data_IF_141940558988
#
_entry.id   IF_141940558988
#
_cell.length_a   1.000
_cell.length_b   1.000
_cell.length_c   1.000
_cell.angle_alpha   90.00
_cell.angle_beta   90.00
_cell.angle_gamma   90.00
#
_symmetry.space_group_name_H-M   'P 1'
#
loop_
_entity.id
_entity.type
_entity.pdbx_description
1 polymer ?
#
# COMPACT_ATOMS: atom_id res chain seq x y z
N UNK A 1 20.17 -16.44 -4.86
CA UNK A 1 18.82 -16.91 -3.72
C UNK A 1 19.31 -16.19 -2.65
N UNK A 2 18.19 -15.01 -1.85
CA UNK A 2 18.47 -14.15 -0.77
C UNK A 2 18.14 -12.27 -1.45
N UNK A 3 17.90 -11.83 -0.59
CA UNK A 3 16.62 -10.91 -0.66
C UNK A 3 16.97 -9.86 -0.05
N UNK A 4 16.05 -9.04 -0.51
CA UNK A 4 15.87 -7.63 -0.07
C UNK A 4 15.65 -7.86 1.60
N UNK A 5 16.29 -7.27 2.29
CA UNK A 5 16.00 -8.05 3.73
C UNK A 5 15.75 -6.33 4.85
N UNK A 6 14.47 -5.86 5.27
CA UNK A 6 13.66 -5.07 5.91
C UNK A 6 13.44 -5.22 7.40
N UNK A 7 13.73 -4.99 8.18
CA UNK A 7 14.05 -5.38 9.78
C UNK A 7 12.96 -4.20 10.18
N UNK A 8 11.81 -5.16 10.82
CA UNK A 8 11.15 -4.29 12.23
C UNK A 8 10.80 -5.15 13.13
N UNK A 9 10.49 -4.09 14.72
CA UNK A 9 10.34 -5.11 15.90
C UNK A 9 9.27 -4.00 16.47
N UNK A 10 9.01 -5.16 17.17
CA UNK A 10 7.63 -4.38 18.21
C UNK A 10 7.85 -4.05 19.43
N UNK A 11 7.14 -2.69 20.03
CA UNK A 11 7.39 -2.05 21.54
C UNK A 11 5.85 -2.53 22.04
N UNK A 12 6.04 -3.36 22.81
CA UNK A 12 4.82 -2.93 23.61
C UNK A 12 5.20 -2.03 25.14
N UNK A 13 4.34 -1.22 25.38
CA UNK A 13 4.09 -0.31 26.41
C UNK A 13 3.01 -1.31 27.48
N UNK A 14 4.10 -1.35 28.91
CA UNK A 14 3.43 -1.79 29.87
C UNK A 14 4.20 -0.63 30.91
N UNK A 15 3.03 0.12 30.95
CA UNK A 15 3.26 1.05 32.34
C UNK A 15 2.70 0.53 33.53
N UNK A 16 3.74 -0.15 34.41
CA UNK A 16 3.35 -0.54 35.54
C UNK A 16 3.23 0.89 36.69
N UNK A 17 2.03 0.99 37.08
CA UNK A 17 1.66 2.40 38.06
C UNK A 17 2.12 1.95 39.41
N UNK A 18 3.25 2.93 40.02
CA UNK A 18 3.73 3.02 41.53
C UNK A 18 3.08 4.10 41.76
N UNK A 19 2.27 4.64 42.44
CA UNK A 19 1.76 6.18 42.99
C UNK A 19 2.81 6.37 44.27
N UNK A 20 3.20 7.78 43.68
CA UNK A 20 3.73 8.71 44.94
C UNK A 20 3.15 9.64 44.50
N UNK A 21 1.97 10.19 45.48
CA UNK A 21 1.26 11.73 45.04
C UNK A 21 2.21 13.26 44.99
N UNK A 22 2.53 14.14 44.45
CA UNK A 22 1.99 15.55 45.07
C UNK A 22 1.13 16.42 43.44
N UNK A 23 0.25 17.30 43.70
CA UNK A 23 -0.42 17.21 43.12
C UNK A 23 -0.04 18.69 42.10
N UNK A 24 -0.65 19.22 40.83
CA UNK A 24 -1.20 20.58 40.07
C UNK A 24 0.35 20.75 39.36
N UNK A 25 -0.55 20.37 38.17
CA UNK A 25 -0.34 21.37 36.86
C UNK A 25 -1.29 20.43 35.64
N UNK A 26 -2.07 20.58 35.24
CA UNK A 26 -3.34 20.30 34.13
C UNK A 26 -2.49 20.53 32.72
N UNK A 27 -1.48 19.75 32.00
CA UNK A 27 -1.71 19.71 30.77
C UNK A 27 -2.42 19.08 29.89
N UNK A 28 -3.32 19.74 29.45
CA UNK A 28 -3.81 19.31 27.95
C UNK A 28 -2.88 19.33 26.79
N UNK A 29 -2.25 18.33 26.54
CA UNK A 29 -2.57 18.08 25.41
C UNK A 29 -3.03 18.34 23.76
N UNK A 30 -3.38 19.52 24.10
CA UNK A 30 -3.45 20.17 22.49
C UNK A 30 -2.11 19.65 21.85
N UNK A 31 -2.73 19.25 21.05
CA UNK A 31 -1.84 18.54 19.67
C UNK A 31 -1.86 19.97 18.79
N UNK A 32 -0.88 20.48 19.37
CA UNK A 32 -0.75 21.86 18.35
C UNK A 32 -0.49 21.35 16.70
N UNK A 33 -1.28 22.01 16.21
CA UNK A 33 -1.01 21.42 14.69
C UNK A 33 0.00 22.86 13.94
N UNK A 34 1.50 22.06 14.60
CA UNK A 34 2.89 22.94 14.29
C UNK A 34 3.51 22.10 13.34
N UNK A 35 2.78 21.43 12.32
CA UNK A 35 3.30 21.17 11.16
C UNK A 35 3.63 22.56 10.32
N UNK A 36 5.07 22.79 10.58
CA UNK A 36 5.30 23.69 9.40
C UNK A 36 5.37 22.83 8.25
N UNK A 37 4.83 23.42 7.01
CA UNK A 37 4.49 22.86 5.94
C UNK A 37 5.57 21.63 5.29
N UNK A 38 5.15 20.52 5.76
CA UNK A 38 5.68 19.61 5.17
C UNK A 38 4.16 19.01 4.00
N UNK A 39 4.49 19.76 2.73
CA UNK A 39 3.40 19.18 1.66
C UNK A 39 3.98 17.94 1.51
N UNK A 40 2.10 17.55 2.18
CA UNK A 40 1.60 15.73 2.40
C UNK A 40 1.96 16.09 0.23
N UNK A 41 2.80 15.51 -0.10
CA UNK A 41 3.01 14.80 -1.91
C UNK A 41 2.85 13.71 -1.33
N UNK A 42 1.70 13.02 -1.01
CA UNK A 42 1.03 12.09 -0.94
C UNK A 42 0.96 10.97 -2.04
N UNK A 43 1.95 10.33 -2.71
CA UNK A 43 2.24 9.83 -3.77
C UNK A 43 0.94 9.08 -4.21
N UNK A 44 0.22 8.32 -3.34
CA UNK A 44 -1.05 7.64 -3.90
C UNK A 44 -2.32 8.44 -3.33
N UNK A 45 -3.09 9.32 -4.41
CA UNK A 45 -4.18 9.46 -4.07
C UNK A 45 -5.15 8.73 -4.41
N UNK A 46 -6.12 8.26 -3.35
CA UNK A 46 -7.32 7.24 -3.50
C UNK A 46 -9.01 8.57 -3.54
N UNK A 47 -9.46 8.80 -4.55
CA UNK A 47 -10.51 9.14 -4.35
C UNK A 47 -11.90 7.99 -5.02
N UNK A 48 -13.11 8.42 -4.97
CA UNK A 48 -14.46 7.70 -5.42
C UNK A 48 -14.42 8.36 -7.11
N UNK A 49 -14.74 7.39 -7.74
CA UNK A 49 -15.47 7.76 -9.42
C UNK A 49 -16.79 8.39 -8.98
N UNK A 50 -16.64 8.56 -10.26
CA UNK A 50 -18.25 8.92 -10.28
C UNK A 50 -19.32 7.96 -10.57
N UNK A 51 -19.14 6.81 -10.49
CA UNK A 51 -19.72 5.63 -10.78
C UNK A 51 -19.61 4.90 -9.68
N UNK A 52 -19.21 5.18 -8.47
CA UNK A 52 -19.17 4.94 -6.83
C UNK A 52 -17.68 4.09 -7.04
N UNK A 53 -17.11 3.86 -7.86
CA UNK A 53 -15.42 3.06 -7.74
C UNK A 53 -14.71 3.82 -6.97
N UNK A 54 -13.41 3.11 -6.99
CA UNK A 54 -12.46 3.79 -6.60
C UNK A 54 -11.17 3.76 -7.86
N UNK A 55 -10.58 5.22 -7.64
CA UNK A 55 -9.74 6.23 -8.57
C UNK A 55 -8.42 6.42 -7.38
N UNK A 56 -7.57 5.50 -8.49
CA UNK A 56 -6.08 5.79 -7.37
C UNK A 56 -5.39 6.70 -8.69
N UNK A 57 -4.51 7.43 -7.88
CA UNK A 57 -3.72 8.58 -8.98
C UNK A 57 -2.26 8.07 -7.99
N UNK A 58 -1.48 7.50 -9.01
CA UNK A 58 0.17 7.30 -8.44
C UNK A 58 1.02 8.28 -9.13
N UNK A 59 1.60 8.79 -8.11
CA UNK A 59 2.42 9.92 -8.83
C UNK A 59 3.93 9.62 -8.90
N UNK A 60 4.77 9.92 -9.60
CA UNK A 60 6.19 9.83 -9.94
C UNK A 60 6.52 10.73 -9.31
N UNK A 61 7.13 11.16 -7.98
CA UNK A 61 7.99 12.03 -6.97
C UNK A 61 8.63 12.93 -7.66
N UNK A 62 9.76 12.46 -8.35
CA UNK A 62 11.18 13.15 -9.32
C UNK A 62 10.52 12.73 -10.29
N UNK A 63 11.79 14.08 -11.11
CA UNK A 63 11.99 13.43 -12.21
C UNK A 63 13.09 12.09 -12.69
N UNK A 64 12.92 11.58 -13.86
CA UNK A 64 13.83 9.84 -14.02
C UNK A 64 14.55 10.51 -15.00
N UNK A 65 15.74 10.83 -15.32
CA UNK A 65 16.49 11.08 -16.34
C UNK A 65 17.21 9.36 -16.95
N UNK A 66 16.87 9.57 -18.38
CA UNK A 66 17.14 8.06 -19.02
C UNK A 66 18.48 8.90 -19.79
N UNK A 67 19.43 7.68 -19.78
CA UNK A 67 20.91 8.18 -20.51
C UNK A 67 21.15 7.19 -21.61
N UNK A 68 21.67 7.71 -22.73
CA UNK A 68 22.15 6.62 -23.96
C UNK A 68 21.14 5.97 -24.58
N UNK A 69 21.23 5.20 -25.49
CA UNK A 69 20.58 4.41 -26.90
C UNK A 69 19.19 3.86 -25.58
N UNK A 70 19.55 3.13 -25.14
CA UNK A 70 17.83 2.01 -24.63
C UNK A 70 18.09 2.82 -22.86
N UNK A 71 17.33 3.64 -22.53
CA UNK A 71 16.72 3.62 -21.28
C UNK A 71 15.49 3.08 -20.50
N UNK A 72 15.36 2.73 -19.40
CA UNK A 72 14.30 1.84 -18.91
C UNK A 72 13.88 2.64 -17.43
N UNK A 73 12.85 2.94 -17.31
CA UNK A 73 11.72 2.64 -16.02
C UNK A 73 11.11 2.11 -16.13
N UNK A 74 11.27 1.70 -14.27
CA UNK A 74 9.74 0.69 -13.85
C UNK A 74 9.18 0.78 -12.55
N UNK A 75 8.03 1.22 -12.53
CA UNK A 75 7.28 1.42 -11.25
C UNK A 75 6.38 0.00 -11.18
N UNK A 76 6.60 -0.54 -10.02
CA UNK A 76 5.91 -1.25 -9.71
C UNK A 76 4.93 -0.89 -8.52
N UNK A 77 3.50 -1.57 -8.56
CA UNK A 77 1.95 -1.30 -7.70
C UNK A 77 1.34 -2.55 -7.82
N UNK A 78 0.60 -2.60 -6.67
CA UNK A 78 -0.35 -3.63 -5.95
C UNK A 78 -1.55 -3.34 -6.16
N UNK A 79 -2.27 -4.15 -6.82
CA UNK A 79 -3.92 -4.33 -7.03
C UNK A 79 -4.28 -5.03 -5.72
N UNK A 80 -5.31 -4.29 -4.99
CA UNK A 80 -5.66 -5.74 -3.70
C UNK A 80 -6.62 -6.79 -4.51
N UNK A 81 -6.86 -7.81 -3.89
CA UNK A 81 -7.60 -8.69 -4.38
C UNK A 81 -8.70 -8.46 -3.95
N UNK A 82 -9.46 -7.43 -3.49
CA UNK A 82 -10.90 -6.68 -3.30
C UNK A 82 -10.86 -5.92 -4.89
N UNK A 83 -10.32 -5.76 -5.52
CA UNK A 83 -10.61 -4.54 -6.75
C UNK A 83 -10.11 -5.53 -8.09
N UNK A 84 -10.72 -5.07 -8.97
CA UNK A 84 -11.01 -5.29 -10.31
C UNK A 84 -10.51 -4.36 -10.80
N UNK A 85 -9.98 -3.98 -11.77
CA UNK A 85 -9.21 -3.11 -12.80
C UNK A 85 -10.27 -2.80 -13.75
N UNK A 86 -10.84 -1.65 -13.60
CA UNK A 86 -11.72 -0.93 -14.73
C UNK A 86 -11.16 -0.35 -15.88
N UNK A 87 -10.23 0.09 -15.90
CA UNK A 87 -9.88 1.50 -16.25
C UNK A 87 -8.25 1.71 -15.95
N UNK A 88 -6.99 1.75 -16.89
CA UNK A 88 -5.62 2.29 -16.78
C UNK A 88 -5.25 2.94 -17.43
N UNK A 89 -4.84 4.28 -17.34
CA UNK A 89 -4.22 4.93 -17.69
C UNK A 89 -2.72 5.48 -17.51
N UNK A 90 -1.98 5.80 -18.28
CA UNK A 90 -0.88 6.67 -18.39
C UNK A 90 -0.64 7.89 -18.60
N UNK A 91 -0.14 8.63 -17.99
CA UNK A 91 0.02 10.35 -17.81
C UNK A 91 1.38 10.07 -17.99
N UNK A 92 1.70 10.19 -19.15
CA UNK A 92 3.66 10.35 -19.38
C UNK A 92 4.05 12.09 -19.92
N UNK A 93 4.47 12.40 -18.59
CA UNK A 93 5.70 13.27 -19.17
C UNK A 93 6.86 13.50 -19.63
N UNK A 94 7.52 14.04 -20.78
CA UNK A 94 8.63 13.87 -20.84
C UNK A 94 9.11 15.04 -21.35
N UNK A 95 10.69 15.44 -21.26
CA UNK A 95 11.76 16.29 -22.34
C UNK A 95 12.77 15.59 -22.98
N UNK A 96 12.71 15.95 -24.06
CA UNK A 96 13.85 15.49 -24.86
C UNK A 96 15.11 16.25 -24.98
N UNK A 97 16.09 15.66 -25.18
CA UNK A 97 17.22 16.14 -25.87
C UNK A 97 17.35 16.92 -27.10
N UNK A 98 17.37 17.65 -27.68
CA UNK A 98 17.80 18.66 -28.55
C UNK A 98 18.32 18.35 -29.18
N UNK A 99 19.56 16.58 -29.31
CA UNK A 99 20.18 16.34 -29.61
C UNK A 99 19.56 14.63 -30.83
N UNK A 100 18.45 14.75 -29.84
CA UNK A 100 17.67 13.30 -30.25
C UNK A 100 17.39 13.52 -31.67
N UNK A 101 17.60 12.64 -32.83
CA UNK A 101 16.46 12.20 -33.72
C UNK A 101 15.43 11.48 -34.15
N UNK A 102 14.37 12.84 -33.79
CA UNK A 102 13.15 11.75 -33.47
C UNK A 102 12.68 10.84 -34.64
N UNK A 103 13.02 10.87 -35.98
CA UNK A 103 12.74 9.73 -36.76
C UNK A 103 12.94 8.44 -36.19
N UNK A 104 13.88 7.97 -36.06
CA UNK A 104 14.18 6.69 -35.61
C UNK A 104 13.94 6.22 -34.00
N UNK A 105 13.53 7.33 -33.74
CA UNK A 105 14.03 7.26 -31.93
C UNK A 105 11.95 7.43 -31.03
N UNK A 106 11.94 6.20 -30.61
CA UNK A 106 10.81 5.56 -29.91
C UNK A 106 10.45 5.66 -28.33
N UNK A 107 9.30 5.32 -27.37
CA UNK A 107 9.20 5.19 -26.71
C UNK A 107 8.39 3.62 -26.43
N UNK A 108 9.04 2.50 -25.42
CA UNK A 108 7.10 2.22 -25.66
C UNK A 108 7.06 1.73 -24.09
N UNK A 109 5.85 1.57 -23.57
CA UNK A 109 5.22 0.69 -22.76
C UNK A 109 4.89 -0.38 -22.79
N UNK A 110 5.06 -1.16 -21.41
CA UNK A 110 4.89 -2.44 -20.86
C UNK A 110 4.18 -2.71 -19.71
N UNK A 111 3.21 -3.33 -19.78
CA UNK A 111 2.89 -3.95 -18.83
C UNK A 111 2.96 -5.17 -18.39
N UNK A 112 3.56 -5.37 -17.32
CA UNK A 112 3.63 -7.58 -16.83
C UNK A 112 4.69 -7.62 -17.96
N UNK A 113 5.61 -7.01 -18.63
CA UNK A 113 6.98 -7.26 -19.92
C UNK A 113 5.85 -7.86 -20.76
N UNK A 114 4.90 -7.11 -21.11
CA UNK A 114 3.91 -7.24 -22.32
C UNK A 114 3.84 -6.00 -23.15
N UNK A 115 4.36 -5.71 -24.11
CA UNK A 115 3.93 -4.51 -25.29
C UNK A 115 3.05 -4.26 -25.29
N UNK A 116 2.55 -2.87 -24.76
CA UNK A 116 1.18 -1.89 -24.67
C UNK A 116 0.88 -1.23 -26.47
N UNK A 117 2.44 -0.43 -26.15
CA UNK A 117 2.27 0.84 -27.22
C UNK A 117 3.51 1.46 -27.33
N UNK A 118 3.91 1.32 -28.74
CA UNK A 118 5.17 2.00 -29.20
C UNK A 118 4.94 3.72 -29.63
N UNK A 119 5.37 4.47 -29.07
CA UNK A 119 5.49 6.17 -29.59
C UNK A 119 6.44 6.27 -30.14
N UNK A 120 6.49 6.84 -31.99
CA UNK A 120 7.15 7.64 -32.52
C UNK A 120 7.83 8.62 -31.88
N UNK A 121 8.88 9.13 -31.80
CA UNK A 121 9.19 10.67 -31.41
C UNK A 121 8.84 11.66 -32.48
N UNK A 122 8.94 11.39 -33.41
CA UNK A 122 8.70 12.29 -34.53
C UNK A 122 7.30 12.70 -35.14
N UNK A 123 6.43 12.08 -34.51
CA UNK A 123 4.66 12.65 -33.98
C UNK A 123 4.70 14.44 -33.70
N UNK A 124 5.68 14.59 -33.09
CA UNK A 124 5.75 15.84 -32.24
C UNK A 124 7.22 17.03 -32.78
N UNK A 125 7.43 17.24 -33.58
CA UNK A 125 8.41 17.39 -34.65
C UNK A 125 9.01 19.12 -33.84
N UNK A 126 8.22 19.52 -33.18
CA UNK A 126 8.60 20.98 -32.68
C UNK A 126 8.53 20.83 -30.89
N UNK A 127 8.25 20.04 -30.41
CA UNK A 127 8.17 20.01 -29.18
C UNK A 127 9.52 19.48 -28.56
N UNK A 128 9.83 20.06 -27.45
CA UNK A 128 11.18 19.36 -26.64
C UNK A 128 10.47 18.75 -25.30
N UNK A 129 9.37 19.32 -25.07
CA UNK A 129 8.12 19.11 -23.82
C UNK A 129 7.38 17.68 -24.62
N UNK A 130 6.69 16.67 -24.30
CA UNK A 130 5.89 15.95 -24.87
C UNK A 130 5.25 15.27 -23.77
N UNK A 131 3.44 15.47 -24.47
CA UNK A 131 2.65 14.85 -22.99
C UNK A 131 1.67 13.42 -23.95
N UNK A 132 2.14 11.93 -23.09
CA UNK A 132 1.42 10.82 -23.60
C UNK A 132 -0.13 10.45 -22.97
N UNK A 133 -0.95 10.35 -22.96
CA UNK A 133 -1.84 9.73 -22.68
C UNK A 133 -2.31 8.23 -23.25
N UNK A 134 -1.59 7.28 -22.27
CA UNK A 134 -1.49 5.82 -23.07
C UNK A 134 -2.85 4.75 -21.98
N UNK A 135 -3.75 3.97 -22.83
CA UNK A 135 -4.40 3.60 -22.37
C UNK A 135 -4.15 1.90 -21.93
N UNK A 136 -3.93 1.95 -21.11
CA UNK A 136 -3.37 0.32 -20.70
C UNK A 136 -4.29 -1.11 -20.26
N UNK A 137 -4.54 -1.55 -21.40
CA UNK A 137 -5.34 -2.71 -21.42
C UNK A 137 -5.67 -3.59 -20.02
N UNK A 138 -6.91 -3.29 -19.40
CA UNK A 138 -7.22 -3.91 -17.92
C UNK A 138 -6.72 -5.40 -17.84
N UNK A 139 -7.56 -6.25 -18.77
CA UNK A 139 -7.11 -7.61 -18.55
C UNK A 139 -5.93 -7.90 -18.44
N UNK A 140 -4.76 -7.19 -18.89
CA UNK A 140 -3.18 -7.14 -18.95
C UNK A 140 -3.03 -6.79 -17.45
N UNK A 141 -3.12 -6.35 -16.39
CA UNK A 141 -3.26 -6.57 -14.78
C UNK A 141 -3.96 -7.32 -14.17
N UNK A 142 -2.87 -8.06 -13.56
CA UNK A 142 -2.61 -8.79 -12.28
C UNK A 142 -3.59 -8.45 -11.09
N UNK A 143 -4.56 -9.18 -10.32
CA UNK A 143 -4.33 -9.33 -8.77
C UNK A 143 -2.82 -9.18 -8.10
N UNK A 144 -2.48 -8.33 -7.54
CA UNK A 144 -1.29 -8.73 -6.96
C UNK A 144 -0.56 -7.46 -7.13
N UNK A 145 1.25 -7.69 -7.48
CA UNK A 145 2.00 -6.97 -8.00
C UNK A 145 2.24 -6.83 -9.26
N UNK A 146 1.82 -5.70 -9.69
CA UNK A 146 2.20 -5.82 -11.58
C UNK A 146 3.48 -4.69 -11.70
N UNK A 147 3.59 -4.64 -12.64
CA UNK A 147 4.77 -3.98 -13.49
C UNK A 147 4.79 -3.40 -14.40
N UNK A 148 4.65 -1.99 -14.55
CA UNK A 148 4.35 -1.15 -15.47
C UNK A 148 6.28 -0.15 -16.05
N UNK A 149 6.40 -0.74 -17.22
CA UNK A 149 7.63 -0.10 -17.86
C UNK A 149 7.81 0.85 -18.83
N UNK A 150 8.49 1.96 -18.79
CA UNK A 150 8.31 2.69 -20.08
C UNK A 150 10.24 2.51 -20.56
N UNK A 151 10.34 1.86 -21.68
CA UNK A 151 11.51 1.77 -22.29
C UNK A 151 11.64 2.50 -23.06
N UNK A 152 13.02 3.28 -23.57
CA UNK A 152 13.27 4.37 -24.69
C UNK A 152 14.32 3.76 -25.56
N UNK A 153 13.99 4.19 -26.79
CA UNK A 153 15.39 3.70 -27.53
C UNK A 153 15.30 5.13 -28.50
N UNK A 154 16.37 5.80 -28.10
CA UNK A 154 16.85 6.95 -28.94
C UNK A 154 17.97 7.32 -29.25
N UNK A 155 18.46 7.76 -30.66
CA UNK A 155 19.67 7.89 -31.35
C UNK A 155 19.95 9.32 -31.49
N UNK A 156 20.79 9.51 -31.56
CA UNK A 156 21.40 11.42 -31.83
C UNK A 156 22.11 11.08 -32.98
N UNK A 157 22.74 9.94 -33.67
CA UNK A 157 23.39 10.03 -34.79
C UNK A 157 22.64 9.06 -35.71
N UNK A 158 22.74 9.33 -36.95
CA UNK A 158 21.78 7.77 -38.44
C UNK A 158 23.33 7.16 -38.62
N UNK A 159 24.49 7.22 -37.88
CA UNK A 159 25.28 6.62 -38.14
C UNK A 159 25.11 5.41 -37.35
N UNK A 160 25.13 3.24 -37.57
CA UNK A 160 25.25 2.68 -36.68
C UNK A 160 26.52 2.39 -35.71
N UNK A 161 27.53 3.25 -36.21
CA UNK A 161 28.79 3.03 -35.73
C UNK A 161 29.22 4.18 -35.00
N UNK A 162 29.19 5.24 -34.74
CA UNK A 162 28.98 6.42 -34.15
C UNK A 162 28.90 5.63 -32.47
N UNK A 163 29.38 6.96 -31.83
CA UNK A 163 29.55 6.62 -30.04
C UNK A 163 28.58 6.86 -29.21
N UNK A 164 27.36 5.66 -29.14
CA UNK A 164 26.64 5.85 -28.84
C UNK A 164 26.57 5.82 -27.27
N UNK A 165 27.36 6.32 -26.96
CA UNK A 165 27.67 6.93 -25.34
C UNK A 165 27.90 8.46 -25.00
N UNK A 166 27.30 9.40 -26.21
CA UNK A 166 27.11 10.88 -25.96
C UNK A 166 26.08 11.45 -24.89
N UNK A 167 26.80 12.04 -24.48
CA UNK A 167 26.10 12.19 -22.87
C UNK A 167 24.96 13.41 -23.25
N UNK A 168 24.53 13.99 -24.23
CA UNK A 168 23.82 14.69 -24.68
C UNK A 168 22.22 13.82 -25.27
N UNK A 169 22.74 12.37 -25.29
CA UNK A 169 21.49 11.32 -25.53
C UNK A 169 20.76 11.43 -23.74
N UNK A 170 19.67 11.63 -23.63
CA UNK A 170 19.11 12.31 -22.76
C UNK A 170 17.36 12.33 -22.81
N UNK A 171 16.84 11.31 -22.00
CA UNK A 171 15.47 11.94 -22.16
C UNK A 171 15.10 11.80 -20.56
N UNK A 172 14.58 12.87 -19.85
CA UNK A 172 13.84 13.12 -18.71
C UNK A 172 12.23 12.77 -18.75
N UNK A 173 11.70 12.06 -18.22
CA UNK A 173 10.72 11.49 -17.34
C UNK A 173 9.86 12.57 -16.62
N UNK A 174 9.20 13.63 -16.43
CA UNK A 174 8.95 14.56 -15.27
C UNK A 174 8.37 13.95 -14.52
N UNK A 175 8.53 14.69 -13.09
CA UNK A 175 7.78 14.13 -12.04
C UNK A 175 6.08 14.59 -12.24
N UNK A 176 5.63 15.25 -12.99
CA UNK A 176 4.45 15.51 -13.24
C UNK A 176 3.98 14.44 -13.45
N UNK A 177 4.54 13.32 -14.27
CA UNK A 177 3.92 11.92 -14.48
C UNK A 177 3.30 11.36 -13.55
N UNK A 178 2.19 10.52 -14.26
CA UNK A 178 1.04 9.96 -13.01
C UNK A 178 0.86 8.66 -13.94
N UNK A 179 0.02 7.89 -13.23
CA UNK A 179 -0.66 6.70 -13.60
C UNK A 179 -1.72 6.58 -13.03
N UNK A 180 -3.16 6.78 -13.56
CA UNK A 180 -4.41 6.48 -12.29
C UNK A 180 -4.77 5.12 -13.13
N UNK A 181 -5.29 4.44 -11.64
CA UNK A 181 -5.96 3.18 -12.10
C UNK A 181 -7.27 3.48 -11.45
N UNK A 182 -7.87 2.85 -12.03
CA UNK A 182 -9.73 3.05 -11.76
C UNK A 182 -10.33 1.47 -11.42
N UNK A 183 -10.82 1.04 -10.00
CA UNK A 183 -11.33 0.13 -10.00
C UNK A 183 -12.75 -0.42 -9.59
N UNK A 184 -12.93 -1.33 -9.70
CA UNK A 184 -14.98 -1.68 -9.10
C UNK A 184 -14.22 -2.46 -7.60
N UNK A 185 -14.98 -2.45 -6.73
CA UNK A 185 -15.03 -3.46 -5.83
C UNK A 185 -15.34 -4.61 -5.80
N UNK A 186 -14.76 -5.83 -5.71
CA UNK A 186 -15.19 -7.48 -5.86
C UNK A 186 -16.62 -7.18 -4.71
N UNK A 187 -17.39 -7.89 -5.01
CA UNK A 187 -18.86 -8.14 -4.03
C UNK A 187 -18.35 -10.03 -3.54
N UNK A 188 -16.88 -10.40 -2.62
CA UNK A 188 -16.46 -11.38 -2.25
C UNK A 188 -16.99 -11.65 -0.77
N UNK A 189 -18.13 -10.73 -0.27
CA UNK A 189 -17.68 -10.87 1.09
C UNK A 189 -19.04 -11.29 1.79
N UNK A 190 -19.18 -12.62 1.49
CA UNK A 190 -20.38 -13.31 2.28
C UNK A 190 -20.55 -14.10 3.37
N UNK A 191 -19.42 -14.65 3.26
CA UNK A 191 -19.47 -14.95 5.10
C UNK A 191 -18.33 -14.19 5.98
N UNK A 192 -18.62 -14.72 6.97
CA UNK A 192 -18.01 -14.14 8.45
C UNK A 192 -16.65 -14.38 8.38
N UNK A 193 -15.99 -15.25 7.86
CA UNK A 193 -14.79 -16.06 7.16
C UNK A 193 -13.82 -14.78 6.68
N UNK A 194 -14.81 -13.94 6.14
CA UNK A 194 -13.97 -13.17 5.46
C UNK A 194 -13.64 -11.86 6.21
N UNK A 195 -13.76 -12.07 6.94
CA UNK A 195 -13.52 -10.73 8.48
C UNK A 195 -12.02 -10.95 8.47
N UNK A 196 -11.30 -9.52 8.51
CA UNK A 196 -11.95 -8.52 8.76
C UNK A 196 -12.54 -7.27 7.45
N UNK A 197 -12.75 -8.08 6.30
CA UNK A 197 -13.16 -7.43 5.42
C UNK A 197 -14.76 -7.11 5.40
N UNK A 198 -14.68 -5.80 4.90
CA UNK A 198 -14.01 -4.67 3.84
C UNK A 198 -13.94 -4.04 5.08
N UNK A 199 -14.09 -3.98 6.32
CA UNK A 199 -13.20 -3.35 7.72
C UNK A 199 -12.04 -2.96 7.67
N UNK A 200 -11.28 -3.44 6.97
CA UNK A 200 -9.65 -3.30 7.11
C UNK A 200 -9.30 -3.41 5.47
N UNK A 201 -10.07 -2.60 5.07
CA UNK A 201 -9.84 -2.49 3.41
C UNK A 201 -9.79 -1.47 2.99
N UNK A 202 -9.87 -0.72 1.47
CA UNK A 202 -9.57 0.65 0.58
C UNK A 202 -10.91 1.30 1.04
N UNK A 203 -10.52 2.32 1.58
CA UNK A 203 -11.41 3.29 1.33
C UNK A 203 -10.36 4.48 0.73
N UNK A 204 -11.53 5.49 0.44
CA UNK A 204 -10.84 7.02 -0.37
C UNK A 204 -10.85 7.78 0.82
N UNK A 205 -9.95 9.03 0.40
CA UNK A 205 -8.85 9.78 1.34
C UNK A 205 -9.70 10.53 1.99
N UNK A 206 -10.92 10.68 1.65
CA UNK A 206 -12.03 11.72 1.92
C UNK A 206 -13.17 10.71 3.34
N UNK A 207 -12.78 9.54 2.94
CA UNK A 207 -13.97 9.02 3.61
C UNK A 207 -14.40 8.88 5.37
N UNK A 208 -15.55 8.90 5.26
CA UNK A 208 -15.58 9.29 6.49
C UNK A 208 -15.46 7.72 7.48
N UNK A 209 -15.18 6.62 6.98
CA UNK A 209 -14.61 5.28 7.18
C UNK A 209 -15.59 4.68 7.90
N UNK A 210 -15.26 4.23 9.23
CA UNK A 210 -15.96 3.28 9.94
C UNK A 210 -16.43 3.60 11.40
N UNK A 211 -18.03 3.63 11.48
CA UNK A 211 -18.51 3.63 12.46
C UNK A 211 -18.46 2.69 13.28
N UNK A 212 -17.67 2.25 14.82
CA UNK A 212 -18.12 1.62 15.48
C UNK A 212 -18.98 2.16 16.50
N UNK A 213 -20.48 1.19 16.86
CA UNK A 213 -21.42 1.68 17.39
C UNK A 213 -21.35 1.00 18.83
N UNK A 214 -22.17 1.39 19.29
CA UNK A 214 -22.30 0.74 21.00
C UNK A 214 -23.46 1.54 21.57
N UNK A 215 -24.18 0.67 22.50
CA UNK A 215 -25.31 1.28 23.56
C UNK A 215 -24.96 2.64 23.74
N UNK A 216 -25.92 3.76 23.98
CA UNK A 216 -25.74 4.77 24.48
C UNK A 216 -25.55 4.50 26.22
N UNK A 217 -26.43 3.54 26.86
CA UNK A 217 -26.09 3.22 28.22
C UNK A 217 -24.87 2.30 28.02
N UNK A 218 -23.48 1.73 27.58
CA UNK A 218 -22.90 1.06 27.54
C UNK A 218 -22.32 0.55 28.95
N UNK A 219 -21.96 -0.48 28.84
CA UNK A 219 -20.70 -1.19 30.19
C UNK A 219 -19.78 -1.51 29.90
N UNK A 220 -18.88 -0.93 30.99
CA UNK A 220 -17.33 -1.02 30.61
C UNK A 220 -16.98 -2.59 29.71
N UNK A 221 -17.65 -3.50 29.70
CA UNK A 221 -17.18 -4.95 29.10
C UNK A 221 -17.46 -4.55 27.47
N UNK A 222 -18.75 -3.90 26.98
CA UNK A 222 -19.51 -3.38 25.75
C UNK A 222 -18.36 -2.23 25.35
N UNK A 223 -17.43 -1.44 26.03
CA UNK A 223 -16.72 -0.47 25.49
C UNK A 223 -15.59 -1.38 25.21
N UNK A 224 -14.98 -2.14 26.34
CA UNK A 224 -13.77 -2.83 25.65
C UNK A 224 -13.89 -3.83 25.08
N UNK A 225 -14.82 -4.53 24.56
CA UNK A 225 -15.48 -5.58 23.30
C UNK A 225 -15.01 -4.80 22.05
N UNK A 226 -15.59 -2.99 22.22
CA UNK A 226 -15.33 -2.67 21.01
C UNK A 226 -14.28 -2.03 20.85
N UNK A 227 -13.12 -1.45 21.88
CA UNK A 227 -11.75 -1.12 21.58
C UNK A 227 -11.37 -1.97 21.03
N UNK A 228 -11.44 -3.04 21.86
CA UNK A 228 -10.64 -4.64 21.30
C UNK A 228 -10.99 -5.07 20.05
N UNK A 229 -12.24 -4.89 19.51
CA UNK A 229 -12.70 -4.99 17.78
C UNK A 229 -11.76 -4.09 17.54
N UNK A 230 -11.83 -2.52 17.28
CA UNK A 230 -10.83 -1.67 16.68
C UNK A 230 -9.43 -2.13 16.50
N UNK A 231 -9.07 -2.52 17.68
CA UNK A 231 -7.50 -3.09 17.54
C UNK A 231 -7.20 -3.70 16.74
N UNK A 232 -8.11 -4.83 16.72
CA UNK A 232 -7.80 -6.46 15.56
C UNK A 232 -8.34 -5.70 14.40
N UNK A 233 -9.27 -4.89 13.96
CA UNK A 233 -9.65 -4.65 12.75
C UNK A 233 -8.62 -3.77 12.16
N UNK A 234 -7.77 -2.97 13.46
CA UNK A 234 -6.31 -2.17 12.79
C UNK A 234 -5.12 -2.87 12.46
N UNK A 235 -5.45 -3.82 13.20
CA UNK A 235 -4.30 -5.02 13.24
C UNK A 235 -4.02 -5.78 11.48
N UNK A 236 -5.43 -5.78 11.29
CA UNK A 236 -5.26 -6.63 9.67
C UNK A 236 -5.31 -5.01 8.43
N UNK A 237 -4.63 -4.01 9.08
CA UNK A 237 -4.45 -3.09 7.65
C UNK A 237 -3.17 -3.39 7.09
N UNK A 238 -3.59 -4.03 5.98
CA UNK A 238 -2.38 -3.91 5.03
C UNK A 238 -1.68 -2.71 4.61
N UNK A 239 -1.38 -1.63 5.54
CA UNK A 239 -0.74 -0.31 5.48
C UNK A 239 -2.03 0.91 4.86
N UNK A 240 -3.30 0.60 4.81
CA UNK A 240 -4.03 1.41 4.62
C UNK A 240 -4.49 2.18 6.21
N UNK A 241 -4.47 3.25 5.89
CA UNK A 241 -5.45 4.15 7.18
C UNK A 241 -6.91 4.73 6.92
N UNK A 242 -7.31 3.31 7.45
CA UNK A 242 -9.05 3.61 7.43
C UNK A 242 -9.11 4.08 9.03
N UNK A 243 -9.81 5.55 9.05
CA UNK A 243 -10.35 6.73 9.87
C UNK A 243 -11.34 5.61 10.39
N UNK A 244 -11.75 5.29 11.71
CA UNK A 244 -12.40 4.38 13.02
C UNK A 244 -12.96 5.27 14.06
N UNK A 245 -14.07 5.55 14.10
CA UNK A 245 -14.55 6.27 14.58
C UNK A 245 -15.68 5.77 15.80
N UNK A 246 -15.16 5.54 16.96
CA UNK A 246 -16.40 5.02 17.98
C UNK A 246 -17.41 6.35 18.20
N UNK A 247 -18.86 5.76 18.41
CA UNK A 247 -20.10 6.80 18.41
C UNK A 247 -21.11 5.60 19.40
N UNK A 248 -22.35 6.14 19.71
CA UNK A 248 -23.31 5.84 20.55
C UNK A 248 -24.18 5.49 19.68
N UNK A 249 -25.02 4.27 20.50
CA UNK A 249 -26.24 4.08 19.51
C UNK A 249 -27.10 5.05 18.83
N UNK A 250 -27.66 6.35 19.88
CA UNK A 250 -28.09 7.77 19.48
C UNK A 250 -27.70 8.72 18.38
N UNK A 251 -26.17 8.30 18.35
CA UNK A 251 -25.43 9.41 17.83
C UNK A 251 -26.04 9.64 16.14
N UNK A 252 -26.40 10.88 15.74
CA UNK A 252 -27.36 11.02 14.49
C UNK A 252 -26.03 11.02 13.53
N UNK A 253 -25.10 10.70 13.16
CA UNK A 253 -24.12 10.75 12.42
C UNK A 253 -23.82 9.02 11.88
N UNK A 254 -24.64 8.19 12.91
CA UNK A 254 -24.26 6.71 12.17
C UNK A 254 -24.15 6.70 10.95
N UNK A 255 -25.06 6.85 10.01
CA UNK A 255 -25.43 7.11 8.48
C UNK A 255 -24.31 7.67 7.45
N UNK A 256 -23.43 8.26 8.10
CA UNK A 256 -22.60 8.72 7.33
C UNK A 256 -21.12 8.01 7.24
N UNK A 257 -21.57 7.11 8.01
CA UNK A 257 -19.92 6.43 7.84
C UNK A 257 -20.09 5.39 6.80
N UNK A 258 -19.19 4.75 5.77
CA UNK A 258 -19.47 4.05 4.91
C UNK A 258 -18.98 2.42 4.92
N UNK A 259 -19.35 2.22 6.42
CA UNK A 259 -19.17 0.85 6.97
C UNK A 259 -19.25 1.13 8.65
N UNK A 260 -20.49 -0.10 9.22
CA UNK A 260 -20.52 -0.23 10.41
C UNK A 260 -20.13 -1.19 11.46
N UNK A 261 -19.91 -1.24 11.90
CA UNK A 261 -19.79 -2.71 12.99
C UNK A 261 -20.83 -1.92 14.21
N UNK A 262 -21.74 -2.74 15.21
CA UNK A 262 -22.60 -2.46 16.22
C UNK A 262 -21.55 -3.96 17.16
N UNK A 263 -21.39 -3.28 18.14
CA UNK A 263 -21.39 -4.47 19.20
C UNK A 263 -21.95 -3.70 20.78
N UNK A 264 -22.59 -4.55 21.00
CA UNK A 264 -23.27 -4.31 22.34
C UNK A 264 -24.51 -5.53 22.76
N UNK A 265 -25.45 -5.50 23.77
CA UNK A 265 -26.90 -6.28 23.82
C UNK A 265 -27.48 -5.81 22.94
N UNK A 266 -28.56 -6.86 23.33
CA UNK A 266 -29.39 -6.46 21.92
C UNK A 266 -30.52 -5.17 22.61
N UNK A 267 -30.60 -5.23 23.94
CA UNK A 267 -31.38 -4.17 24.27
C UNK A 267 -31.16 -3.05 23.77
N UNK A 268 -30.07 -2.09 23.87
CA UNK A 268 -29.55 -1.22 23.14
C UNK A 268 -28.85 -1.23 21.70
N UNK A 269 -29.46 -1.70 21.11
CA UNK A 269 -29.23 -1.78 19.79
C UNK A 269 -29.86 -1.07 18.76
N UNK A 270 -30.01 0.03 18.07
CA UNK A 270 -30.95 0.48 17.08
C UNK A 270 -31.59 -0.10 16.38
N UNK A 271 -32.74 0.47 16.44
CA UNK A 271 -34.17 -0.19 15.42
C UNK A 271 -33.82 -0.68 14.25
N UNK A 272 -33.06 -0.14 13.77
CA UNK A 272 -32.58 -0.28 12.10
C UNK A 272 -31.71 -1.52 12.22
N UNK A 273 -30.92 -1.78 12.99
CA UNK A 273 -30.06 -3.24 13.38
C UNK A 273 -30.85 -4.48 13.67
N UNK A 274 -31.75 -4.24 14.19
CA UNK A 274 -33.03 -5.15 14.99
C UNK A 274 -33.68 -5.93 14.15
N UNK A 275 -34.20 -5.02 13.63
CA UNK A 275 -35.08 -5.73 11.98
C UNK A 275 -34.01 -6.94 11.34
N UNK A 276 -32.67 -6.50 11.28
CA UNK A 276 -32.10 -7.63 10.54
C UNK A 276 -32.28 -8.84 10.77
N UNK A 277 -32.40 -8.90 12.21
CA UNK A 277 -31.99 -9.89 13.72
C UNK A 277 -33.56 -10.53 13.57
N UNK A 278 -34.95 -10.24 13.46
CA UNK A 278 -36.03 -10.90 13.35
C UNK A 278 -36.89 -11.80 12.76
N UNK A 279 -36.09 -12.09 11.28
CA UNK A 279 -36.07 -12.83 10.49
C UNK A 279 -35.46 -14.18 10.58
N UNK A 280 -34.54 -14.29 11.45
CA UNK A 280 -33.94 -15.20 12.13
C UNK A 280 -33.71 -16.16 13.32
N UNK A 281 -34.94 -16.48 14.03
CA UNK A 281 -35.14 -16.88 15.26
C UNK A 281 -34.79 -18.00 15.54
N UNK A 282 -33.22 -17.96 16.50
CA UNK A 282 -33.04 -18.65 16.86
C UNK A 282 -31.75 -18.24 17.80
N UNK A 283 -32.26 -16.66 18.66
CA UNK A 283 -30.95 -16.18 19.24
C UNK A 283 -31.23 -16.17 20.73
N UNK A 284 -30.32 -17.36 21.50
CA UNK A 284 -30.30 -17.08 22.75
C UNK A 284 -29.38 -15.91 22.81
N UNK A 285 -29.78 -15.30 23.66
CA UNK A 285 -29.29 -13.94 24.00
C UNK A 285 -27.92 -14.17 25.18
N UNK A 286 -27.86 -15.28 25.34
CA UNK A 286 -26.39 -15.51 26.58
C UNK A 286 -25.89 -16.09 25.40
N UNK A 287 -25.21 -16.19 24.40
CA UNK A 287 -24.56 -16.77 23.46
C UNK A 287 -24.40 -15.02 22.54
N UNK A 288 -23.19 -15.06 21.79
CA UNK A 288 -22.55 -14.61 21.22
C UNK A 288 -23.08 -14.53 19.76
N UNK A 289 -24.14 -13.66 18.92
CA UNK A 289 -24.35 -13.06 17.69
C UNK A 289 -23.76 -12.62 17.02
N UNK A 290 -22.93 -13.27 16.28
CA UNK A 290 -21.99 -12.43 15.11
C UNK A 290 -22.92 -12.28 13.87
N UNK A 291 -23.59 -11.29 12.95
CA UNK A 291 -23.78 -11.43 11.81
C UNK A 291 -23.58 -10.25 10.86
N UNK A 292 -23.19 -10.53 9.78
CA UNK A 292 -23.04 -9.98 8.89
C UNK A 292 -24.01 -9.29 7.52
N UNK A 293 -24.45 -8.12 7.55
CA UNK A 293 -25.36 -7.81 6.77
C UNK A 293 -24.88 -6.52 6.21
N UNK A 294 -25.89 -5.80 5.26
CA UNK A 294 -25.90 -4.61 4.80
C UNK A 294 -27.08 -3.83 5.62
N UNK A 295 -27.02 -2.34 5.35
CA UNK A 295 -28.27 -1.50 5.85
C UNK A 295 -29.28 -1.70 5.09
N UNK A 296 -30.20 -1.55 5.58
CA UNK A 296 -31.46 -1.33 4.45
C UNK A 296 -31.55 -0.31 3.65
N UNK A 297 -31.27 0.98 4.10
CA UNK A 297 -31.35 2.55 3.38
C UNK A 297 -30.29 2.65 2.68
N UNK A 298 -29.17 1.97 2.91
CA UNK A 298 -28.10 2.68 2.22
C UNK A 298 -27.21 1.47 1.82
N UNK A 299 -27.41 0.55 1.72
CA UNK A 299 -26.70 -0.89 1.45
C UNK A 299 -25.16 -1.15 2.21
N UNK A 300 -25.17 -0.14 3.06
CA UNK A 300 -23.49 -0.25 3.87
C UNK A 300 -22.98 -1.40 4.44
N UNK A 301 -21.95 -1.73 4.32
CA UNK A 301 -21.71 -2.95 4.82
C UNK A 301 -21.50 -2.70 6.83
N UNK A 302 -22.39 -3.40 7.16
CA UNK A 302 -23.01 -3.75 8.59
C UNK A 302 -22.26 -5.25 9.60
N UNK A 303 -21.27 -5.15 10.56
CA UNK A 303 -21.24 -6.26 10.92
C UNK A 303 -21.81 -6.03 12.42
N UNK A 304 -22.75 -6.82 13.08
CA UNK A 304 -23.63 -6.93 14.11
C UNK A 304 -22.74 -8.41 15.48
N UNK A 305 -22.26 -7.75 16.02
CA UNK A 305 -22.09 -8.49 17.47
C UNK A 305 -22.70 -8.34 18.64
N UNK A 306 -23.86 -8.74 19.39
CA UNK A 306 -25.11 -9.11 20.23
C UNK A 306 -24.81 -10.14 21.20
N UNK A 307 -25.10 -9.99 22.26
CA UNK A 307 -24.95 -10.78 23.60
C UNK A 307 -24.86 -10.07 25.21
N UNK A 308 -26.37 -10.24 25.44
CA UNK A 308 -26.61 -9.97 26.68
C UNK A 308 -26.01 -10.20 27.84
N UNK A 309 -24.47 -11.61 27.77
CA UNK A 309 -23.51 -12.12 28.76
C UNK A 309 -22.32 -11.09 27.90
N UNK A 310 -21.72 -10.45 28.72
CA UNK A 310 -20.23 -9.79 29.18
C UNK A 310 -19.14 -10.37 28.55
N UNK A 311 -19.21 -11.84 28.87
CA UNK A 311 -18.21 -12.92 28.35
C UNK A 311 -18.46 -13.27 26.76
N UNK A 312 -19.50 -13.47 26.65
CA UNK A 312 -19.77 -13.76 24.85
C UNK A 312 -19.48 -13.21 24.21
N UNK A 313 -19.70 -11.84 24.82
CA UNK A 313 -19.42 -10.66 23.73
C UNK A 313 -17.77 -10.44 23.20
N UNK A 314 -17.13 -10.17 24.74
CA UNK A 314 -15.75 -10.47 24.45
C UNK A 314 -15.17 -11.44 23.43
N UNK A 315 -15.50 -12.52 23.86
CA UNK A 315 -15.25 -13.99 23.10
C UNK A 315 -15.85 -13.39 21.55
N UNK A 316 -16.57 -13.51 21.11
CA UNK A 316 -17.39 -13.21 20.02
C UNK A 316 -15.60 -12.23 19.20
N UNK A 317 -15.52 -11.01 19.52
CA UNK A 317 -14.31 -10.29 19.05
C UNK A 317 -12.60 -11.17 19.48
N UNK A 318 -12.96 -11.71 19.73
CA UNK A 318 -11.59 -13.07 19.81
C UNK A 318 -11.30 -13.64 19.14
N UNK A 319 -12.96 -14.49 18.53
CA UNK A 319 -12.84 -15.49 17.77
C UNK A 319 -12.96 -15.16 15.97
N UNK A 320 -13.18 -13.61 16.31
CA UNK A 320 -13.10 -13.31 14.72
C UNK A 320 -11.70 -12.83 14.31
N UNK A 321 -10.47 -12.59 15.71
CA UNK A 321 -9.17 -12.62 15.42
C UNK A 321 -8.11 -13.97 15.22
N UNK A 322 -9.30 -15.18 15.70
CA UNK A 322 -8.74 -16.48 15.54
C UNK A 322 -9.02 -17.31 14.39
N UNK A 323 -8.06 -17.27 13.47
CA UNK A 323 -8.30 -18.13 11.93
C UNK A 323 -8.84 -19.65 11.87
N UNK A 324 -8.66 -20.27 12.98
CA UNK A 324 -9.17 -21.27 12.93
C UNK A 324 -10.52 -21.24 13.27
N UNK A 325 -10.93 -20.54 14.33
CA UNK A 325 -12.32 -20.16 14.66
C UNK A 325 -13.06 -19.68 13.29
N UNK A 326 -12.37 -18.51 13.01
CA UNK A 326 -13.23 -18.02 11.16
C UNK A 326 -13.12 -18.73 10.39
N UNK A 327 -12.15 -19.54 10.19
CA UNK A 327 -12.28 -20.80 8.81
C UNK A 327 -13.89 -21.12 9.00
N UNK A 328 -14.52 -21.61 9.84
CA UNK A 328 -15.76 -22.92 10.49
C UNK A 328 -17.11 -21.24 10.30
N UNK A 329 -17.14 -20.10 10.37
CA UNK A 329 -17.47 -19.37 10.46
C UNK A 329 -18.00 -19.01 9.11
N UNK A 330 -18.46 -19.92 7.96
CA UNK A 330 -18.78 -20.49 6.77
C UNK A 330 -19.67 -19.21 6.39
N UNK A 331 -20.50 -19.16 6.82
CA UNK A 331 -21.84 -18.61 6.75
C UNK A 331 -22.34 -16.95 7.05
N UNK A 332 -23.38 -15.92 6.92
CA UNK A 332 -23.56 -14.60 7.10
C UNK A 332 -23.60 -14.35 8.61
N UNK A 333 -23.92 -15.61 9.50
CA UNK A 333 -24.68 -16.05 10.76
C UNK A 333 -23.48 -16.89 11.64
N UNK A 334 -23.63 -16.07 12.93
CA UNK A 334 -23.18 -17.53 13.94
C UNK A 334 -23.10 -17.15 15.00
N UNK A 335 -23.72 -18.20 15.81
CA UNK A 335 -23.86 -17.95 17.38
C UNK A 335 -22.60 -18.87 17.96
N UNK A 336 -22.13 -18.14 19.39
CA UNK A 336 -20.72 -18.27 19.49
C UNK A 336 -21.21 -18.61 21.12
N UNK A 337 -21.26 -19.72 22.11
CA UNK A 337 -21.25 -20.21 23.18
C UNK A 337 -19.95 -19.29 24.28
N UNK A 338 -20.68 -19.03 25.22
CA UNK A 338 -19.50 -18.62 26.36
C UNK A 338 -18.42 -19.29 26.30
N UNK A 339 -18.32 -20.96 26.59
CA UNK A 339 -17.40 -21.43 26.54
C UNK A 339 -16.28 -22.49 25.73
N UNK A 340 -16.41 -21.38 24.82
CA UNK A 340 -15.55 -21.73 23.90
C UNK A 340 -14.12 -21.10 24.01
N UNK A 341 -12.90 -21.95 23.84
CA UNK A 341 -11.57 -21.29 23.82
C UNK A 341 -11.15 -20.62 22.58
N UNK A 342 -11.36 -19.18 23.05
CA UNK A 342 -10.65 -18.12 21.99
C UNK A 342 -9.52 -17.80 22.03
N UNK A 343 -8.47 -18.55 22.52
CA UNK A 343 -6.95 -18.27 22.87
C UNK A 343 -6.61 -18.25 21.68
N UNK A 344 -6.05 -16.65 20.90
CA UNK A 344 -5.70 -16.92 19.38
C UNK A 344 -4.09 -17.25 19.63
N UNK A 345 -3.63 -18.26 18.97
CA UNK A 345 -2.23 -18.82 18.76
C UNK A 345 -1.39 -17.45 18.19
N UNK A 346 -0.62 -16.72 19.04
CA UNK A 346 0.23 -15.98 19.09
C UNK A 346 1.17 -16.63 17.19
N UNK A 347 0.99 -15.91 16.12
CA UNK A 347 1.30 -16.08 15.13
C UNK A 347 2.46 -15.32 15.04
N UNK A 348 3.98 -15.46 15.15
CA UNK A 348 5.08 -14.57 15.28
C UNK A 348 4.86 -13.70 13.41
N UNK A 349 4.23 -12.82 13.71
CA UNK A 349 4.53 -12.03 12.22
C UNK A 349 6.33 -11.44 12.45
N UNK A 350 6.72 -12.26 11.30
CA UNK A 350 8.13 -11.93 10.34
C UNK A 350 8.47 -10.73 10.38
N UNK A 351 9.60 -10.40 10.75
CA UNK A 351 10.05 -8.95 11.18
C UNK A 351 10.56 -8.00 9.88
N UNK A 352 10.47 -9.27 8.60
CA UNK A 352 11.07 -8.91 7.11
C UNK A 352 10.06 -8.59 6.12
N UNK A 353 9.76 -7.98 4.99
CA UNK A 353 9.36 -7.60 4.55
C UNK A 353 10.17 -8.11 2.72
N UNK A 354 10.10 -9.18 2.41
CA UNK A 354 10.93 -9.95 1.44
C UNK A 354 9.89 -9.41 -0.26
N UNK A 355 10.79 -9.16 -1.32
CA UNK A 355 10.30 -9.19 -2.61
C UNK A 355 8.95 -10.34 -2.43
N UNK A 356 9.35 -11.77 -2.50
CA UNK A 356 8.91 -13.20 -3.18
C UNK A 356 7.16 -12.66 -1.75
N UNK A 357 7.56 -11.75 -0.78
CA UNK A 357 6.02 -12.28 -0.30
C UNK A 357 5.18 -10.76 -1.10
N UNK A 358 5.71 -10.14 -1.76
CA UNK A 358 5.56 -8.94 -3.22
C UNK A 358 5.09 -9.64 -4.31
N UNK A 359 4.81 -10.97 -4.09
CA UNK A 359 4.71 -11.68 -6.27
C UNK A 359 6.13 -11.70 -6.75
N UNK A 360 7.05 -11.01 -6.02
CA UNK A 360 8.32 -10.31 -7.05
C UNK A 360 9.39 -11.37 -7.01
N UNK A 361 9.70 -11.96 -8.26
CA UNK A 361 10.56 -13.15 -8.32
C UNK A 361 12.12 -12.68 -8.62
N UNK A 362 12.66 -11.53 -8.05
CA UNK A 362 13.16 -10.63 -8.98
C UNK A 362 13.36 -9.91 -9.32
N UNK A 363 13.98 -9.17 -9.69
CA UNK A 363 14.10 -7.99 -10.67
C UNK A 363 15.13 -7.56 -11.40
N UNK A 364 15.27 -7.85 -12.68
CA UNK A 364 16.28 -7.89 -14.29
C UNK A 364 16.35 -5.82 -14.41
N UNK A 365 17.47 -5.71 -14.67
CA UNK A 365 17.58 -4.27 -15.35
C UNK A 365 18.61 -4.06 -16.21
N UNK A 366 18.37 -3.97 -17.62
CA UNK A 366 19.21 -3.88 -18.24
C UNK A 366 19.77 -2.79 -19.23
N UNK A 367 21.25 -2.37 -19.35
CA UNK A 367 20.99 -1.36 -20.37
C UNK A 367 22.35 -1.21 -19.67
N UNK A 368 22.86 0.57 -20.67
CA UNK A 368 23.90 1.13 -20.04
C UNK A 368 23.87 2.48 -19.28
N UNK A 369 24.76 2.82 -18.63
CA UNK A 369 24.55 4.15 -17.54
C UNK A 369 23.48 3.76 -16.84
N UNK A 370 22.42 5.25 -16.58
CA UNK A 370 21.13 5.09 -15.63
C UNK A 370 20.25 4.21 -16.07
N UNK A 371 19.41 3.19 -15.04
CA UNK A 371 18.78 2.99 -15.02
C UNK A 371 17.90 2.67 -13.28
N UNK A 372 16.69 2.45 -13.45
CA UNK A 372 15.87 3.23 -12.46
C UNK A 372 14.57 1.99 -12.53
N UNK A 373 14.48 1.27 -11.14
CA UNK A 373 13.60 0.59 -10.51
C UNK A 373 12.92 1.27 -9.52
N UNK A 374 11.23 1.52 -9.59
CA UNK A 374 10.81 1.98 -8.16
C UNK A 374 9.90 0.79 -7.47
N UNK A 375 9.83 0.47 -6.50
CA UNK A 375 9.34 -0.37 -5.49
C UNK A 375 7.77 0.40 -4.57
N UNK A 376 7.06 0.10 -5.05
CA UNK A 376 5.94 0.96 -3.86
C UNK A 376 5.74 -0.39 -2.42
N UNK A 377 6.21 -0.20 -1.16
CA UNK A 377 6.27 -1.21 -0.50
C UNK A 377 4.90 -0.44 0.71
N UNK A 378 4.06 -1.20 1.22
CA UNK A 378 2.86 -0.77 2.36
C UNK A 378 3.61 -0.95 3.76
N UNK A 379 3.78 -0.33 4.70
CA UNK A 379 4.10 -0.71 5.82
C UNK A 379 2.88 -0.75 6.76
N UNK A 380 2.29 -1.96 7.07
CA UNK A 380 0.98 -1.75 8.33
C UNK A 380 0.65 -0.60 8.92
N UNK A 381 -0.46 0.01 9.27
CA UNK A 381 -1.05 1.53 9.89
C UNK A 381 -0.70 1.19 11.41
N UNK A 382 -0.43 0.16 11.78
CA UNK A 382 -0.25 -0.44 13.65
C UNK A 382 1.07 -0.68 13.72
N UNK A 383 1.99 -0.14 12.79
CA UNK A 383 3.54 -0.54 12.84
C UNK A 383 4.32 0.87 12.49
N UNK A 384 5.45 0.64 13.20
CA UNK A 384 6.35 1.82 12.75
C UNK A 384 7.83 1.22 12.42
N UNK A 385 8.73 1.84 11.62
CA UNK A 385 9.99 1.23 11.43
C UNK A 385 10.85 1.86 12.65
N UNK A 386 11.60 0.54 13.13
CA UNK A 386 12.27 0.70 14.17
C UNK A 386 14.08 1.25 13.65
N UNK A 387 14.40 1.88 14.80
CA UNK A 387 15.44 2.99 14.48
C UNK A 387 16.77 2.56 13.86
N UNK A 388 16.61 0.70 13.80
CA UNK A 388 17.65 -0.04 12.96
C UNK A 388 17.02 -0.68 11.55
N UNK A 389 16.16 -0.17 11.08
CA UNK A 389 15.56 -0.62 10.12
C UNK A 389 16.08 -0.28 8.67
N UNK A 390 16.36 -1.37 8.04
CA UNK A 390 17.62 -1.24 7.04
C UNK A 390 16.89 -1.23 5.71
N UNK A 391 17.67 -1.93 4.67
CA UNK A 391 17.10 -2.29 2.76
C UNK A 391 18.45 -2.90 3.16
N UNK A 392 18.29 -4.40 2.78
CA UNK A 392 19.46 -5.13 2.41
C UNK A 392 19.02 -5.35 1.20
N UNK A 393 20.09 -4.55 0.07
CA UNK A 393 19.93 -4.79 -1.68
C UNK A 393 20.65 -6.34 -1.93
N UNK A 394 19.80 -7.36 -2.27
CA UNK A 394 20.87 -8.22 -2.93
C UNK A 394 21.09 -8.33 -4.36
N UNK A 395 22.27 -8.05 -5.36
CA UNK A 395 22.47 -7.89 -6.17
C UNK A 395 23.32 -8.69 -6.91
N UNK A 396 23.86 -8.87 -8.34
CA UNK A 396 24.24 -9.81 -9.43
C UNK A 396 24.24 -8.45 -10.56
N UNK A 397 25.65 -8.71 -10.89
CA UNK A 397 25.39 -7.90 -12.33
C UNK A 397 26.81 -7.98 -13.09
N UNK A 398 26.67 -8.04 -14.40
CA UNK A 398 27.68 -8.40 -15.18
C UNK A 398 29.31 -8.59 -15.03
N UNK A 399 30.38 -9.17 -15.67
CA UNK A 399 31.65 -8.79 -15.77
C UNK A 399 32.28 -7.58 -16.53
N UNK A 400 31.49 -7.32 -17.08
CA UNK A 400 31.72 -6.08 -18.79
C UNK A 400 31.74 -4.82 -17.83
N UNK A 401 31.49 -4.50 -16.71
CA UNK A 401 31.33 -3.58 -15.85
C UNK A 401 32.53 -2.59 -15.77
N UNK A 402 33.15 -1.02 -15.78
CA UNK A 402 33.79 -0.23 -15.36
C UNK A 402 33.25 -0.41 -13.67
N UNK A 403 33.68 -0.99 -13.10
CA UNK A 403 33.89 -1.02 -11.25
C UNK A 403 34.15 -0.24 -10.64
N UNK A 404 35.19 0.74 -11.17
CA UNK A 404 35.30 2.21 -10.60
C UNK A 404 34.09 3.07 -11.05
N UNK A 405 33.40 3.53 -11.30
CA UNK A 405 32.71 4.05 -12.05
C UNK A 405 31.39 3.82 -11.85
N UNK A 406 30.60 2.29 -11.64
CA UNK A 406 29.77 1.68 -11.64
C UNK A 406 28.89 1.50 -10.01
N UNK A 407 27.94 2.26 -10.21
CA UNK A 407 27.50 2.60 -8.23
C UNK A 407 25.64 1.80 -8.70
N UNK A 408 25.54 1.82 -7.21
CA UNK A 408 24.41 1.88 -7.16
C UNK A 408 23.71 2.63 -6.07
N UNK A 409 22.46 3.14 -6.57
CA UNK A 409 21.97 4.38 -5.06
C UNK A 409 20.35 3.95 -5.17
N UNK A 410 20.05 4.19 -3.58
CA UNK A 410 19.19 4.57 -2.90
C UNK A 410 18.03 5.69 -2.47
N UNK A 411 17.34 5.53 -2.89
CA UNK A 411 15.73 6.60 -2.28
C UNK A 411 14.87 5.65 -2.05
N UNK A 412 14.32 6.92 -0.71
CA UNK A 412 13.01 6.48 -0.51
C UNK A 412 11.89 7.62 -0.64
N UNK A 413 10.90 7.51 -1.12
CA UNK A 413 9.90 8.45 -1.39
C UNK A 413 10.87 9.97 -1.68
N UNK A 414 11.95 9.92 -2.65
CA UNK A 414 12.87 10.92 -3.08
C UNK A 414 14.01 11.32 -2.39
N UNK A 415 13.98 10.78 -1.37
CA UNK A 415 15.07 10.82 -0.45
C UNK A 415 16.25 10.53 -0.80
N UNK A 416 17.49 11.06 -0.96
CA UNK A 416 18.71 9.99 -0.80
C UNK A 416 18.86 9.77 0.08
N UNK A 417 19.20 8.18 0.11
CA UNK A 417 19.70 7.13 1.76
C UNK A 417 21.01 6.52 1.41
N UNK A 418 21.56 6.47 0.28
CA UNK A 418 23.23 5.72 0.40
C UNK A 418 23.54 5.50 -1.18
N UNK A 419 24.52 5.02 -1.08
CA UNK A 419 25.00 5.20 -2.66
C UNK A 419 26.29 3.58 -2.35
N UNK A 420 26.76 3.04 -3.19
CA UNK A 420 27.48 2.13 -3.04
C UNK A 420 28.30 1.73 -4.50
N UNK A 421 29.40 1.91 -4.67
CA UNK A 421 30.01 1.54 -6.03
C UNK A 421 29.91 -0.12 -6.04
N UNK A 422 29.75 -0.49 -7.20
CA UNK A 422 29.69 -2.20 -7.93
C UNK A 422 31.12 -2.52 -7.46
N UNK A 423 31.33 -3.99 -6.99
CA UNK A 423 32.99 -4.79 -6.51
C UNK A 423 33.02 -5.92 -7.33
N UNK A 424 34.03 -5.55 -8.35
CA UNK A 424 34.18 -7.12 -8.89
C UNK A 424 34.44 -8.02 -8.18
N UNK A 425 34.43 -8.52 -6.97
CA UNK A 425 34.39 -9.63 -6.12
C UNK A 425 33.53 -10.02 -5.60
N UNK A 426 32.54 -9.29 -5.70
CA UNK A 426 31.27 -9.23 -4.74
C UNK A 426 29.81 -9.88 -6.00
N UNK A 427 30.29 -9.71 -7.56
CA UNK A 427 29.49 -9.46 -8.31
C UNK A 427 28.31 -10.40 -8.40
N UNK A 428 28.92 -12.21 -8.06
CA UNK A 428 27.69 -12.99 -8.02
C UNK A 428 26.83 -12.78 -6.97
N UNK A 429 27.56 -12.22 -5.60
CA UNK A 429 26.48 -12.18 -4.55
C UNK A 429 26.87 -10.72 -3.47
N UNK A 430 26.52 -9.69 -4.18
CA UNK A 430 26.81 -8.11 -3.59
C UNK A 430 25.75 -8.29 -2.59
N UNK A 431 25.30 -7.65 -1.26
CA UNK A 431 24.70 -7.08 -0.48
C UNK A 431 25.12 -6.06 0.26
N UNK A 432 24.06 -4.84 -0.61
CA UNK A 432 24.23 -3.45 -0.08
C UNK A 432 23.28 -3.30 1.07
N UNK A 433 23.47 -2.85 2.08
CA UNK A 433 23.38 -2.79 3.05
C UNK A 433 23.05 -1.55 3.58
N UNK A 434 21.36 -0.57 3.85
CA UNK A 434 21.57 0.74 4.33
C UNK A 434 20.64 0.95 5.00
N UNK A 435 20.93 2.02 6.15
CA UNK A 435 19.79 2.05 7.55
C UNK A 435 18.50 3.13 6.75
N UNK A 436 17.74 3.04 7.26
CA UNK A 436 16.24 3.98 6.88
C UNK A 436 16.78 4.91 7.87
N UNK A 437 16.83 6.17 7.75
CA UNK A 437 17.26 7.43 8.58
C UNK A 437 15.35 7.64 8.91
N UNK A 438 15.83 8.30 10.07
CA UNK A 438 14.89 9.19 11.16
C UNK A 438 13.61 9.61 9.98
N UNK A 439 13.97 10.21 9.40
CA UNK A 439 13.33 10.95 8.89
C UNK A 439 12.50 10.74 7.45
N UNK A 440 12.77 9.39 6.84
CA UNK A 440 12.27 8.58 6.12
C UNK A 440 11.67 7.64 6.66
N UNK A 441 11.65 7.63 8.07
CA UNK A 441 10.56 6.41 8.71
C UNK A 441 8.96 6.70 9.11
N UNK A 442 8.70 8.17 8.67
CA UNK A 442 7.34 8.61 8.97
C UNK A 442 6.04 8.31 8.36
N UNK A 443 5.96 7.32 7.11
CA UNK A 443 5.24 7.29 6.15
C UNK A 443 4.50 5.82 6.18
N UNK A 444 3.60 5.61 5.71
CA UNK A 444 2.58 4.78 5.83
C UNK A 444 2.83 3.76 4.44
N UNK A 445 3.98 4.17 3.36
CA UNK A 445 4.07 4.03 2.05
C UNK A 445 5.24 4.48 1.42
N UNK A 446 5.97 3.42 0.94
CA UNK A 446 7.54 3.75 0.54
C UNK A 446 7.35 3.74 -0.34
N UNK A 447 8.21 4.47 -1.29
CA UNK A 447 8.33 4.69 -2.74
C UNK A 447 10.17 4.23 -2.48
N UNK A 448 10.78 2.72 -2.45
CA UNK A 448 11.99 2.60 -2.62
C UNK A 448 12.63 2.44 -4.39
N UNK A 449 13.48 3.65 -4.75
CA UNK A 449 14.03 3.80 -5.78
C UNK A 449 15.06 3.21 -5.93
N UNK A 450 15.23 2.73 -6.25
CA UNK A 450 16.98 2.05 -6.78
C UNK A 450 17.30 3.04 -8.24
N UNK A 451 18.65 3.32 -7.83
CA UNK A 451 18.89 3.79 -9.82
C UNK A 451 20.95 3.00 -9.46
N UNK A 452 20.51 2.12 -10.60
CA UNK A 452 21.88 1.72 -11.40
C UNK A 452 22.79 2.56 -12.35
N UNK A 453 23.88 3.01 -11.98
CA UNK A 453 24.64 3.59 -13.05
C UNK A 453 25.71 2.24 -13.79
N UNK A 454 25.05 2.06 -14.34
CA UNK A 454 26.12 0.70 -15.32
C UNK A 454 26.71 1.26 -16.20
N UNK A 455 28.36 1.41 -16.16
CA UNK A 455 29.13 2.05 -17.04
C UNK A 455 30.06 0.39 -17.65
N UNK A 456 29.83 0.53 -18.67
CA UNK A 456 30.74 -0.41 -19.53
C UNK A 456 32.50 -0.73 -19.17
N UNK A 457 32.80 -1.73 -18.81
CA UNK A 457 33.99 -2.12 -18.66
C UNK A 457 34.84 -2.11 -20.47
N UNK A 458 35.36 -0.79 -20.87
CA UNK A 458 35.96 -1.08 -22.46
C UNK A 458 36.23 0.77 -22.50
N UNK A 459 37.22 1.30 -23.10
CA UNK A 459 37.55 2.19 -24.12
C UNK A 459 36.79 1.64 -25.19
N UNK A 460 35.07 2.03 -26.05
CA UNK A 460 34.65 1.59 -27.15
C UNK A 460 35.79 2.28 -27.96
N UNK A 461 36.87 2.27 -28.63
CA UNK A 461 37.37 3.37 -29.60
C UNK A 461 37.32 3.03 -30.79
#
# INVERSE_FOLDING_TARGET
MKNIILKRWMVIFTVILLLNTVSSAIYSYAVEDNAKGIIDDKQITIVHDESGGLKYTYKVLKDVELRGINGESKWFFNVDKELQVRDFKLNLYCTLSPMIIKDTSYITIYINNLPVQSISLKDEENNLAMNWVVNIPADKVNTGYNELTVKTHTKTSYDPCEDDEHIVNWIIIDGNTNYVVTYDKKSIYNGITDFARPFAGVYPDNSPGIGVVIPDSYSNEELSAALTMIAHMKAYQLGYQVKTTLVTAGDQQIDAFDSLVYIGSFAGMPESFKILLENNSNDDMNNANIYRAVTMNSGKPLLIIASDNSRSLINAVKALSNDQLKEQMIFNKYLLSPDIDTKIKETKIGDYIYLKNLGLNGIKVEGIKKQVVTIGVRIPFNEVLANESSIDLNIRYSDNLDYEKSMVSLYINGIPIASEKLDKEKKDFHTVKMFIPKEARSFSYYDLRVEFDLIPSGEIT
#
